data_IF_127021790278
#
_entry.id   IF_127021790278
#
_cell.length_a   1.000
_cell.length_b   1.000
_cell.length_c   1.000
_cell.angle_alpha   90.00
_cell.angle_beta   90.00
_cell.angle_gamma   90.00
#
_symmetry.space_group_name_H-M   'P 1'
#
loop_
_entity.id
_entity.type
_entity.pdbx_description
1 polymer ?
#
# COMPACT_ATOMS: atom_id res chain seq x y z
N UNK A 1 3.59 15.21 68.90
CA UNK A 1 3.14 16.21 68.00
C UNK A 1 4.80 17.26 67.54
N UNK A 2 5.21 16.15 66.79
CA UNK A 2 6.55 17.41 66.58
C UNK A 2 7.43 16.40 64.91
N UNK A 3 6.37 15.91 63.83
CA UNK A 3 7.26 15.52 62.67
C UNK A 3 6.39 15.48 61.43
N UNK A 4 5.23 16.65 61.64
CA UNK A 4 4.50 17.26 60.85
C UNK A 4 4.48 18.41 60.14
N UNK A 5 5.46 18.83 60.76
CA UNK A 5 6.44 20.39 60.40
C UNK A 5 7.72 20.07 59.85
N UNK A 6 8.35 19.12 59.86
CA UNK A 6 9.69 18.66 59.40
C UNK A 6 9.69 18.66 58.04
N UNK A 7 8.79 18.00 57.08
CA UNK A 7 8.17 17.85 55.89
C UNK A 7 7.90 18.40 54.85
N UNK A 8 7.26 19.67 55.36
CA UNK A 8 6.53 20.68 54.85
C UNK A 8 7.75 21.95 54.47
N UNK A 9 8.82 21.87 54.93
CA UNK A 9 9.89 22.75 54.06
C UNK A 9 10.80 22.23 53.15
N UNK A 10 10.79 20.98 52.39
CA UNK A 10 12.02 20.50 51.39
C UNK A 10 11.38 20.47 50.41
N UNK A 11 10.22 21.03 49.62
CA UNK A 11 10.53 21.06 48.33
C UNK A 11 9.56 21.87 47.29
N UNK A 12 9.10 23.11 48.09
CA UNK A 12 9.03 24.64 47.35
C UNK A 12 10.02 24.65 46.76
N UNK A 13 10.03 24.19 44.84
CA UNK A 13 10.85 24.67 43.80
C UNK A 13 10.18 26.19 43.86
N UNK A 14 10.99 27.07 43.95
CA UNK A 14 10.80 28.70 43.90
C UNK A 14 9.67 28.47 42.31
N UNK A 15 8.65 29.07 41.95
CA UNK A 15 7.70 29.38 41.08
C UNK A 15 8.73 29.81 39.83
N UNK A 16 9.71 30.27 40.08
CA UNK A 16 10.70 31.29 39.32
C UNK A 16 11.77 29.56 38.82
N UNK A 17 12.25 29.03 39.30
CA UNK A 17 12.79 27.87 38.95
C UNK A 17 12.42 26.83 37.99
N UNK A 18 10.65 26.47 38.57
CA UNK A 18 9.85 25.74 37.53
C UNK A 18 9.62 26.43 36.26
N UNK A 19 9.48 27.65 36.20
CA UNK A 19 9.27 28.36 34.65
C UNK A 19 10.54 28.39 33.97
N UNK A 20 11.78 28.43 34.60
CA UNK A 20 13.18 28.09 34.02
C UNK A 20 13.30 26.92 33.35
N UNK A 21 12.97 25.99 34.52
CA UNK A 21 13.26 24.89 33.31
C UNK A 21 12.20 24.41 32.54
N UNK A 22 10.89 24.96 32.65
CA UNK A 22 10.28 24.63 31.50
C UNK A 22 10.60 25.09 30.41
N UNK A 23 11.63 26.43 30.38
CA UNK A 23 12.11 27.09 29.24
C UNK A 23 13.07 26.39 28.99
N UNK A 24 14.06 25.92 29.61
CA UNK A 24 15.30 25.40 28.95
C UNK A 24 15.31 23.67 28.64
N UNK A 25 13.55 23.16 29.11
CA UNK A 25 12.67 21.83 27.95
C UNK A 25 12.65 22.43 27.19
N UNK A 26 11.93 23.30 26.66
CA UNK A 26 11.15 23.47 25.69
C UNK A 26 12.36 23.84 24.63
N UNK A 27 13.54 25.09 25.34
CA UNK A 27 14.47 25.15 23.92
C UNK A 27 15.37 24.14 23.97
N UNK A 28 15.55 23.14 24.97
CA UNK A 28 16.63 21.70 23.94
C UNK A 28 15.36 21.06 23.25
N UNK A 29 13.96 21.20 23.24
CA UNK A 29 13.10 20.70 22.15
C UNK A 29 13.10 20.70 21.13
N UNK A 30 13.05 22.49 20.74
CA UNK A 30 13.31 23.55 19.60
C UNK A 30 14.39 22.85 19.04
N UNK A 31 15.98 22.95 20.01
CA UNK A 31 16.93 22.73 19.31
C UNK A 31 16.93 20.79 18.87
N UNK A 32 16.49 20.05 19.27
CA UNK A 32 15.89 18.88 18.78
C UNK A 32 15.55 18.46 17.93
N UNK A 33 14.56 19.51 18.26
CA UNK A 33 13.77 19.34 16.63
C UNK A 33 13.86 19.73 15.67
N UNK A 34 14.88 21.58 15.97
CA UNK A 34 15.74 21.78 14.63
C UNK A 34 16.89 20.98 14.10
N UNK A 35 17.68 19.93 15.10
CA UNK A 35 18.91 19.31 14.65
C UNK A 35 18.27 18.16 13.89
N UNK A 36 16.54 17.55 14.15
CA UNK A 36 16.11 16.85 13.35
C UNK A 36 15.71 16.93 11.53
N UNK A 37 15.35 18.36 11.31
CA UNK A 37 14.65 19.14 10.43
C UNK A 37 16.40 19.70 9.68
N UNK A 38 17.29 19.71 10.20
CA UNK A 38 18.58 19.90 9.41
C UNK A 38 19.13 18.77 9.05
N UNK A 39 18.64 17.19 9.35
CA UNK A 39 19.18 16.29 8.54
C UNK A 39 18.07 15.66 7.57
N UNK A 40 17.11 16.53 7.00
CA UNK A 40 16.74 16.34 6.01
C UNK A 40 17.71 16.68 4.78
N UNK A 41 18.70 15.51 4.70
CA UNK A 41 19.73 15.68 3.11
C UNK A 41 18.84 15.79 2.28
N UNK A 42 18.45 16.58 1.20
CA UNK A 42 17.87 16.67 0.32
C UNK A 42 18.54 15.36 -0.27
N UNK A 43 17.74 14.39 -1.03
CA UNK A 43 18.00 12.94 -1.09
C UNK A 43 18.50 13.62 -2.69
N UNK A 44 19.63 13.25 -2.91
CA UNK A 44 19.99 13.08 -4.47
C UNK A 44 18.92 12.66 -5.10
N UNK A 45 18.21 12.98 -6.60
CA UNK A 45 17.30 12.11 -7.38
C UNK A 45 17.75 11.31 -7.72
N UNK A 46 17.04 9.92 -6.87
CA UNK A 46 17.91 8.24 -6.96
C UNK A 46 17.20 8.04 -8.10
N UNK A 47 17.67 8.13 -9.15
CA UNK A 47 17.45 7.45 -10.20
C UNK A 47 16.72 6.18 -10.26
N UNK A 48 14.87 6.14 -10.74
CA UNK A 48 14.37 5.18 -11.24
C UNK A 48 14.92 3.94 -10.86
N UNK A 49 15.28 3.14 -10.09
CA UNK A 49 15.50 1.78 -9.95
C UNK A 49 14.92 0.91 -10.98
N UNK A 50 15.38 0.40 -11.88
CA UNK A 50 15.07 -0.50 -12.92
C UNK A 50 13.57 -1.29 -12.14
N UNK A 51 12.91 -1.15 -12.91
CA UNK A 51 11.55 -2.22 -12.03
C UNK A 51 12.42 -3.96 -12.12
N UNK A 52 12.01 -4.73 -10.80
CA UNK A 52 12.93 -5.52 -10.85
C UNK A 52 12.44 -6.57 -11.68
N UNK A 53 13.42 -7.63 -12.16
CA UNK A 53 13.18 -8.96 -13.38
C UNK A 53 11.98 -9.23 -13.31
N UNK A 54 10.96 -9.20 -12.19
CA UNK A 54 9.40 -10.29 -12.36
C UNK A 54 8.69 -9.48 -12.91
N UNK A 55 8.96 -8.16 -13.15
CA UNK A 55 7.94 -7.26 -13.64
C UNK A 55 8.19 -6.78 -15.22
N UNK A 56 9.41 -8.03 -16.03
CA UNK A 56 9.79 -7.88 -18.03
C UNK A 56 8.58 -8.95 -17.87
N UNK A 57 8.00 -9.90 -17.00
CA UNK A 57 7.08 -11.14 -17.76
C UNK A 57 5.57 -11.00 -17.79
N UNK A 58 5.00 -9.46 -17.35
CA UNK A 58 3.85 -8.93 -17.45
C UNK A 58 3.27 -8.47 -18.52
N UNK A 59 4.10 -8.66 -19.79
CA UNK A 59 3.67 -8.47 -21.00
C UNK A 59 3.17 -8.95 -22.13
N UNK A 60 3.22 -10.17 -22.18
CA UNK A 60 3.29 -11.85 -22.71
C UNK A 60 2.10 -12.52 -23.02
N UNK A 61 0.84 -11.75 -22.34
CA UNK A 61 -0.50 -12.57 -22.61
C UNK A 61 -1.65 -11.92 -23.67
N UNK A 62 -1.18 -11.20 -24.29
CA UNK A 62 -1.69 -10.57 -25.75
C UNK A 62 -0.92 -11.27 -26.65
N UNK A 63 -1.57 -11.97 -27.48
CA UNK A 63 -0.94 -12.42 -28.28
C UNK A 63 -0.99 -11.43 -29.63
N UNK A 64 0.26 -10.72 -29.65
CA UNK A 64 0.77 -9.90 -31.01
C UNK A 64 0.93 -11.01 -31.75
N UNK A 65 0.59 -10.68 -33.46
CA UNK A 65 1.06 -11.51 -34.69
C UNK A 65 1.59 -10.11 -35.53
N UNK A 66 3.18 -10.50 -36.00
CA UNK A 66 3.53 -8.90 -36.60
C UNK A 66 2.92 -9.20 -38.21
N UNK A 67 1.96 -8.31 -39.05
CA UNK A 67 1.79 -8.28 -40.04
C UNK A 67 2.86 -8.43 -40.92
N UNK A 68 2.68 -8.61 -42.06
CA UNK A 68 3.93 -8.59 -43.37
C UNK A 68 4.57 -7.69 -43.82
N UNK A 69 4.29 -5.93 -42.79
CA UNK A 69 4.71 -4.86 -42.61
C UNK A 69 5.25 -4.41 -41.48
N UNK A 70 5.26 -5.21 -40.54
CA UNK A 70 5.97 -5.06 -39.21
C UNK A 70 5.15 -4.55 -38.31
N UNK A 71 4.22 -3.83 -38.34
CA UNK A 71 3.27 -3.17 -37.31
C UNK A 71 1.86 -4.63 -36.46
N UNK A 72 2.10 -4.34 -35.11
CA UNK A 72 1.10 -4.78 -34.46
C UNK A 72 -0.56 -5.12 -35.23
N UNK A 73 -1.20 -5.65 -35.03
CA UNK A 73 -2.78 -5.36 -35.42
C UNK A 73 -3.27 -6.73 -34.12
N UNK A 74 -4.48 -6.22 -33.97
CA UNK A 74 -5.21 -7.55 -33.18
C UNK A 74 -6.26 -8.04 -33.87
N UNK A 75 -6.08 -9.37 -33.89
CA UNK A 75 -7.07 -10.60 -34.61
C UNK A 75 -8.41 -10.31 -33.17
N UNK A 76 -9.69 -10.08 -33.92
CA UNK A 76 -11.26 -10.79 -32.53
C UNK A 76 -11.66 -11.88 -33.96
N UNK A 77 -11.41 -12.71 -33.12
CA UNK A 77 -12.31 -13.96 -33.57
C UNK A 77 -13.92 -13.66 -34.59
N UNK A 78 -14.49 -14.79 -35.19
CA UNK A 78 -15.68 -14.14 -35.25
C UNK A 78 -16.79 -14.05 -35.55
N UNK A 79 -17.52 -13.59 -34.37
CA UNK A 79 -19.02 -13.54 -33.84
C UNK A 79 -20.19 -13.77 -34.80
N UNK A 80 -20.35 -14.65 -34.66
CA UNK A 80 -21.96 -15.08 -36.16
C UNK A 80 -22.80 -13.43 -36.00
N UNK A 81 -23.65 -13.35 -37.45
CA UNK A 81 -24.02 -12.32 -37.52
C UNK A 81 -25.13 -11.74 -36.35
N UNK A 82 -25.32 -11.07 -35.75
CA UNK A 82 -26.86 -10.44 -35.06
C UNK A 82 -27.69 -10.50 -36.31
N UNK A 83 -29.26 -10.47 -35.76
CA UNK A 83 -30.09 -10.18 -36.54
C UNK A 83 -30.44 -8.90 -36.77
N UNK A 84 -31.10 -8.74 -38.23
CA UNK A 84 -31.26 -6.82 -38.99
C UNK A 84 -31.52 -5.89 -37.68
N UNK A 85 -31.32 -5.11 -37.89
CA UNK A 85 -31.82 -4.07 -36.58
C UNK A 85 -33.60 -3.70 -36.89
N UNK A 86 -33.99 -3.56 -36.08
CA UNK A 86 -35.14 -2.85 -35.92
C UNK A 86 -34.64 -1.07 -35.91
N UNK A 87 -35.29 -0.22 -36.55
CA UNK A 87 -34.58 0.86 -36.37
C UNK A 87 -33.68 1.94 -35.07
N UNK A 88 -32.46 2.33 -35.24
CA UNK A 88 -32.00 2.76 -33.93
C UNK A 88 -32.76 4.38 -33.61
N UNK A 89 -32.99 4.10 -32.52
CA UNK A 89 -33.46 5.16 -31.29
C UNK A 89 -31.78 5.51 -31.05
N UNK A 90 -31.47 6.83 -31.52
CA UNK A 90 -29.93 7.22 -31.83
C UNK A 90 -29.52 7.42 -30.27
N UNK A 91 -29.32 6.39 -29.43
CA UNK A 91 -28.51 5.98 -28.27
C UNK A 91 -27.40 7.12 -28.12
N UNK A 92 -27.84 8.27 -26.87
CA UNK A 92 -26.30 8.79 -26.69
C UNK A 92 -25.13 8.53 -26.91
N UNK A 93 -23.78 8.39 -27.38
CA UNK A 93 -22.96 7.72 -26.99
C UNK A 93 -22.49 7.69 -25.35
N UNK A 94 -21.90 6.91 -24.64
CA UNK A 94 -22.08 6.61 -23.41
C UNK A 94 -21.43 7.52 -22.93
N UNK A 95 -21.51 8.83 -22.32
CA UNK A 95 -20.94 9.80 -21.43
C UNK A 95 -19.53 9.02 -20.84
N UNK A 96 -18.46 9.76 -21.72
CA UNK A 96 -17.35 9.18 -20.76
C UNK A 96 -16.92 9.07 -19.25
N UNK A 97 -17.01 8.19 -18.37
CA UNK A 97 -17.47 8.55 -16.80
C UNK A 97 -15.61 8.71 -16.31
N UNK A 98 -15.94 9.59 -15.44
CA UNK A 98 -14.87 10.21 -14.52
C UNK A 98 -14.58 9.22 -13.46
N UNK A 99 -13.25 8.51 -14.07
CA UNK A 99 -12.65 7.57 -12.71
C UNK A 99 -11.59 8.25 -12.12
N UNK A 100 -11.93 8.29 -11.04
CA UNK A 100 -10.68 8.63 -9.66
C UNK A 100 -10.06 7.42 -9.97
N UNK A 101 -8.56 7.85 -10.18
CA UNK A 101 -7.08 7.06 -9.47
C UNK A 101 -6.61 7.16 -8.25
N UNK A 102 -6.70 5.91 -7.31
CA UNK A 102 -6.26 6.09 -6.57
C UNK A 102 -5.03 5.20 -5.98
N UNK A 103 -3.46 5.49 -6.02
CA UNK A 103 -2.72 4.84 -5.33
C UNK A 103 -2.02 4.72 -4.07
N UNK A 104 -2.10 3.61 -3.48
CA UNK A 104 -1.78 3.58 -1.50
C UNK A 104 -0.51 2.86 -1.59
N UNK A 105 0.59 3.53 -1.00
CA UNK A 105 1.55 2.94 -0.63
C UNK A 105 1.27 2.46 0.96
N UNK A 106 1.54 1.18 1.35
CA UNK A 106 0.94 0.53 2.38
C UNK A 106 2.20 -0.52 2.94
N UNK A 107 1.95 -0.67 4.17
CA UNK A 107 3.06 -1.49 4.92
C UNK A 107 1.98 -2.69 5.84
N UNK A 108 2.16 -4.25 5.32
CA UNK A 108 1.39 -5.35 5.84
C UNK A 108 1.36 -4.76 7.56
N UNK A 109 2.08 -4.63 8.39
CA UNK A 109 2.02 -4.65 9.87
C UNK A 109 1.61 -3.38 10.67
N UNK A 110 2.00 -1.83 9.83
CA UNK A 110 1.75 -0.43 10.06
C UNK A 110 0.45 -0.46 10.85
N UNK A 111 -0.08 -0.02 12.01
CA UNK A 111 -1.17 -0.18 12.87
C UNK A 111 -2.05 1.11 12.25
N UNK A 112 -1.73 2.07 11.49
CA UNK A 112 -1.97 2.94 11.06
C UNK A 112 -2.52 2.98 9.62
N UNK A 113 -1.67 2.21 8.73
CA UNK A 113 -2.17 1.18 7.52
C UNK A 113 -3.47 0.09 7.59
N UNK A 114 -2.89 -0.63 8.55
CA UNK A 114 -4.31 -1.82 8.98
C UNK A 114 -5.75 -0.62 9.68
N UNK A 115 -5.51 0.29 10.19
CA UNK A 115 -6.66 1.71 10.29
C UNK A 115 -6.73 1.88 9.09
N UNK A 116 -6.51 2.29 8.56
CA UNK A 116 -6.85 2.99 7.22
C UNK A 116 -7.69 1.51 6.11
N UNK A 117 -6.68 0.55 5.83
CA UNK A 117 -7.70 -0.25 5.35
C UNK A 117 -9.07 -0.69 5.58
N UNK A 118 -8.96 -1.21 7.27
CA UNK A 118 -10.04 -1.49 7.47
C UNK A 118 -11.52 -0.45 7.26
N UNK A 119 -11.54 0.69 8.10
CA UNK A 119 -12.11 1.51 7.80
C UNK A 119 -12.18 2.49 7.01
N UNK A 120 -11.63 2.40 6.37
CA UNK A 120 -11.75 3.77 5.09
C UNK A 120 -11.64 3.16 3.28
N UNK A 121 -10.68 2.29 2.84
CA UNK A 121 -10.92 1.83 2.08
C UNK A 121 -11.48 0.35 1.48
N UNK A 122 -11.63 -0.52 2.61
CA UNK A 122 -12.77 -1.66 2.04
C UNK A 122 -13.97 -1.08 2.10
N UNK A 123 -14.62 -0.58 3.30
CA UNK A 123 -15.91 0.22 2.90
C UNK A 123 -16.32 0.83 2.07
N UNK A 124 -15.37 1.72 1.70
CA UNK A 124 -15.25 2.23 0.48
C UNK A 124 -15.24 2.00 -0.87
N UNK A 125 -14.67 0.98 -1.05
CA UNK A 125 -14.64 -0.08 -1.79
C UNK A 125 -15.88 -1.05 -2.28
N UNK A 126 -16.65 -1.81 -0.96
CA UNK A 126 -17.78 -2.39 -0.91
C UNK A 126 -18.79 -1.90 -1.76
N UNK A 127 -18.92 0.00 -1.64
CA UNK A 127 -19.83 0.91 -1.89
C UNK A 127 -19.46 0.85 -3.30
N UNK A 128 -18.56 1.69 -3.87
CA UNK A 128 -18.25 2.13 -4.97
C UNK A 128 -17.68 1.27 -5.95
N UNK A 129 -17.05 0.40 -5.92
CA UNK A 129 -16.44 -1.06 -6.87
C UNK A 129 -17.34 -1.40 -7.98
N UNK A 130 -18.73 -1.66 -8.07
CA UNK A 130 -20.01 -2.00 -9.02
C UNK A 130 -20.10 -0.50 -9.46
N UNK A 131 -19.60 0.82 -9.43
CA UNK A 131 -19.85 1.63 -10.25
C UNK A 131 -18.64 2.34 -11.13
N UNK A 132 -17.96 0.92 -11.42
CA UNK A 132 -16.36 1.21 -11.98
C UNK A 132 -15.97 2.30 -12.06
N UNK A 133 -16.03 3.71 -10.69
CA UNK A 133 -15.49 5.03 -11.04
C UNK A 133 -13.89 5.05 -9.93
N UNK A 134 -13.83 3.86 -9.51
CA UNK A 134 -12.43 3.48 -8.82
C UNK A 134 -11.51 2.70 -9.64
N UNK A 135 -10.67 2.86 -10.05
CA UNK A 135 -9.07 2.40 -10.11
C UNK A 135 -8.17 2.55 -8.89
N UNK A 136 -7.97 1.44 -8.42
CA UNK A 136 -7.09 1.21 -7.23
C UNK A 136 -5.52 0.83 -7.93
N UNK A 137 -4.55 1.05 -6.92
CA UNK A 137 -3.41 0.66 -7.35
C UNK A 137 -3.26 0.36 -5.96
N UNK A 138 -2.82 -0.78 -5.50
CA UNK A 138 -2.12 -0.94 -3.90
C UNK A 138 -0.50 -1.52 -4.14
N UNK A 139 0.39 -0.82 -3.51
CA UNK A 139 1.81 -0.81 -3.37
C UNK A 139 2.35 -1.16 -1.99
N UNK A 140 1.87 -2.88 -1.32
CA UNK A 140 2.74 -2.88 -0.04
C UNK A 140 4.23 -3.06 -0.36
N UNK A 141 4.94 -2.14 0.27
CA UNK A 141 6.20 -1.53 0.14
C UNK A 141 6.32 -0.79 1.60
N UNK A 142 5.81 0.55 1.38
CA UNK A 142 6.00 0.89 2.70
C UNK A 142 7.57 1.94 2.94
N UNK A 143 7.61 1.85 4.13
CA UNK A 143 8.77 2.31 4.60
C UNK A 143 10.27 1.04 4.80
N UNK A 144 10.17 -0.20 3.88
CA UNK A 144 10.77 -1.10 3.55
C UNK A 144 12.26 -0.40 2.74
N UNK A 145 13.26 -0.87 3.16
CA UNK A 145 14.54 -0.58 2.62
C UNK A 145 14.90 -1.84 1.72
N UNK A 146 15.12 -1.94 0.70
CA UNK A 146 15.76 -3.32 -0.41
C UNK A 146 17.63 -2.95 -0.48
N UNK A 147 18.46 -3.68 -0.68
CA UNK A 147 19.30 -3.85 -1.73
C UNK A 147 19.42 -5.08 -2.34
N UNK A 148 19.86 -4.33 -3.26
CA UNK A 148 20.17 -5.59 -5.08
C UNK A 148 21.26 -6.98 -4.17
N UNK A 149 21.17 -7.83 -4.29
CA UNK A 149 21.77 -9.04 -4.64
C UNK A 149 21.65 -9.40 -6.33
N UNK A 150 22.51 -10.58 -5.94
CA UNK A 150 23.08 -11.15 -7.67
C UNK A 150 21.95 -11.05 -8.41
N UNK A 151 20.56 -11.95 -7.72
CA UNK A 151 19.83 -12.24 -8.68
C UNK A 151 18.25 -12.13 -8.21
N UNK A 152 18.43 -11.42 -6.49
CA UNK A 152 17.75 -10.88 -5.99
C UNK A 152 17.64 -9.90 -5.19
N UNK A 153 16.59 -9.57 -4.16
CA UNK A 153 16.81 -8.35 -3.38
C UNK A 153 16.78 -8.79 -1.68
N UNK A 154 17.21 -8.26 -0.60
CA UNK A 154 17.39 -8.29 0.40
C UNK A 154 16.81 -7.12 1.45
N UNK A 155 15.58 -7.46 1.47
CA UNK A 155 14.65 -5.93 1.96
C UNK A 155 14.84 -6.15 3.77
N UNK A 156 15.07 -5.05 3.99
CA UNK A 156 14.22 -4.74 5.52
C UNK A 156 13.21 -3.80 5.87
N UNK A 157 12.32 -4.43 7.28
CA UNK A 157 10.81 -3.91 7.07
C UNK A 157 10.91 -3.38 8.78
N UNK A 158 9.97 -2.13 8.99
CA UNK A 158 9.86 -1.96 9.58
C UNK A 158 9.74 -2.29 10.96
N UNK A 159 8.80 -3.38 10.78
CA UNK A 159 7.95 -4.54 11.90
C UNK A 159 8.75 -5.96 12.04
N UNK A 160 9.76 -5.57 11.15
CA UNK A 160 10.79 -7.27 10.73
C UNK A 160 10.40 -7.90 9.71
N UNK A 161 10.78 -9.31 9.64
CA UNK A 161 10.85 -10.41 8.62
C UNK A 161 9.54 -10.21 7.86
N UNK A 162 8.47 -10.88 8.81
CA UNK A 162 7.28 -10.84 8.86
C UNK A 162 6.26 -9.72 7.98
N UNK A 163 6.30 -8.68 8.54
CA UNK A 163 6.04 -7.57 7.70
C UNK A 163 6.54 -7.62 5.84
N UNK A 164 7.32 -7.83 5.70
CA UNK A 164 8.03 -8.17 4.87
C UNK A 164 7.61 -9.49 3.98
N UNK A 165 7.78 -10.41 4.43
CA UNK A 165 7.34 -11.36 4.02
C UNK A 165 5.24 -11.50 3.81
N UNK A 166 4.92 -11.07 4.68
CA UNK A 166 3.74 -10.48 4.33
C UNK A 166 3.19 -9.26 3.01
N UNK A 167 4.31 -8.29 3.00
CA UNK A 167 3.98 -7.74 1.83
C UNK A 167 4.61 -8.41 0.93
N UNK A 168 5.55 -9.14 0.85
CA UNK A 168 5.51 -10.19 -0.43
C UNK A 168 4.23 -10.88 -0.81
N UNK A 169 3.90 -11.58 0.15
CA UNK A 169 3.11 -12.16 -0.10
C UNK A 169 1.34 -11.94 -0.62
N UNK A 170 1.48 -10.17 -0.65
CA UNK A 170 0.36 -8.96 -0.94
C UNK A 170 0.37 -8.73 -2.20
N UNK A 171 1.96 -8.86 -2.71
CA UNK A 171 2.05 -8.43 -4.00
C UNK A 171 1.85 -9.49 -4.89
N UNK A 172 2.85 -11.12 -4.59
CA UNK A 172 2.12 -11.81 -5.12
C UNK A 172 0.58 -11.79 -5.60
N UNK A 173 -0.39 -11.54 -4.88
CA UNK A 173 -1.73 -11.85 -4.49
C UNK A 173 -2.14 -10.72 -5.79
N UNK A 174 -1.45 -9.95 -5.98
CA UNK A 174 -2.12 -8.96 -6.72
C UNK A 174 -1.50 -9.24 -8.01
N UNK A 175 0.01 -9.74 -8.41
CA UNK A 175 0.02 -9.87 -9.92
C UNK A 175 -0.56 -11.65 -9.98
N UNK A 176 -1.02 -12.24 -9.33
CA UNK A 176 -1.61 -13.66 -9.73
C UNK A 176 -3.18 -13.53 -9.81
N UNK A 177 -3.76 -12.56 -9.13
CA UNK A 177 -4.66 -12.05 -9.23
C UNK A 177 -5.29 -11.25 -9.56
N UNK A 178 -5.27 -10.46 -10.66
CA UNK A 178 -5.26 -9.15 -11.55
C UNK A 178 -6.60 -8.45 -11.16
N UNK A 179 -8.14 -9.34 -11.03
CA UNK A 179 -8.84 -8.64 -11.01
C UNK A 179 -8.90 -7.81 -8.82
N UNK A 180 -9.64 -6.61 -9.38
CA UNK A 180 -9.36 -5.85 -8.19
C UNK A 180 -10.19 -6.20 -7.08
N UNK A 181 -11.11 -6.91 -7.88
CA UNK A 181 -12.68 -7.43 -6.76
C UNK A 181 -11.77 -8.83 -6.15
N UNK A 182 -11.06 -9.55 -6.31
CA UNK A 182 -10.47 -10.30 -5.91
C UNK A 182 -9.29 -10.22 -5.14
N UNK A 183 -8.26 -9.47 -5.50
CA UNK A 183 -6.97 -9.25 -4.57
C UNK A 183 -7.46 -8.03 -3.16
N UNK A 184 -8.24 -7.04 -3.73
CA UNK A 184 -8.55 -5.82 -2.60
C UNK A 184 -9.12 -6.68 -1.02
N UNK A 185 -10.11 -7.36 -1.16
CA UNK A 185 -10.22 -8.08 -0.20
C UNK A 185 -9.72 -8.95 0.85
N UNK A 186 -8.85 -9.68 0.08
CA UNK A 186 -7.62 -11.12 0.21
C UNK A 186 -6.81 -9.97 1.32
N UNK A 187 -6.19 -8.86 0.41
CA UNK A 187 -5.35 -7.91 0.92
C UNK A 187 -5.51 -7.25 2.09
N UNK A 188 -7.04 -7.17 2.23
CA UNK A 188 -7.98 -6.46 3.27
C UNK A 188 -7.82 -7.17 4.51
N UNK A 189 -7.53 -8.88 4.18
CA UNK A 189 -7.66 -9.90 5.07
C UNK A 189 -6.26 -10.39 5.97
N UNK A 190 -5.41 -9.91 5.00
CA UNK A 190 -3.94 -10.15 5.32
C UNK A 190 -3.35 -8.80 5.77
N UNK A 191 -3.95 -7.83 5.78
CA UNK A 191 -3.47 -7.12 6.42
C UNK A 191 -3.29 -6.89 8.10
N UNK A 192 -2.59 -6.49 8.67
CA UNK A 192 -2.01 -6.67 10.55
C UNK A 192 -2.02 -8.12 10.76
N UNK A 193 -1.82 -9.26 9.89
CA UNK A 193 -1.70 -10.80 10.18
C UNK A 193 0.07 -10.99 10.85
N UNK A 194 0.02 -11.62 12.10
CA UNK A 194 1.24 -11.68 12.50
C UNK A 194 2.22 -12.24 11.59
N UNK A 195 2.02 -12.79 10.89
CA UNK A 195 3.29 -13.46 9.68
C UNK A 195 2.32 -14.36 8.91
N UNK A 196 2.93 -14.91 7.84
CA UNK A 196 2.51 -16.19 7.01
C UNK A 196 1.76 -16.88 6.90
N UNK A 197 2.17 -17.93 8.66
CA UNK A 197 0.77 -18.84 8.52
C UNK A 197 -0.59 -18.24 9.29
N UNK A 198 -0.22 -16.94 9.73
CA UNK A 198 -1.45 -16.77 10.99
C UNK A 198 -2.62 -16.23 9.35
N UNK A 199 -2.01 -15.45 8.44
CA UNK A 199 -2.26 -14.96 6.97
C UNK A 199 -2.78 -16.42 6.10
N UNK A 200 -2.17 -17.29 5.84
CA UNK A 200 -2.58 -18.42 4.98
C UNK A 200 -3.61 -19.09 6.38
N UNK A 201 -3.71 -19.54 7.40
CA UNK A 201 -4.56 -19.63 8.05
C UNK A 201 -6.10 -19.04 7.79
N UNK A 202 -6.04 -17.68 8.46
CA UNK A 202 -7.26 -17.14 8.04
C UNK A 202 -7.90 -16.26 6.55
N UNK A 203 -6.83 -16.03 5.68
CA UNK A 203 -7.42 -15.72 4.42
C UNK A 203 -7.32 -16.89 3.42
N UNK A 204 -6.61 -17.46 3.10
CA UNK A 204 -6.09 -18.58 2.01
C UNK A 204 -6.76 -20.39 2.20
N UNK A 205 -7.51 -20.35 3.20
CA UNK A 205 -7.58 -21.83 3.64
C UNK A 205 -8.92 -21.57 3.05
N UNK A 206 -9.04 -22.00 1.66
CA UNK A 206 -9.97 -22.30 0.69
C UNK A 206 -9.34 -22.91 -0.80
N UNK A 207 -7.71 -22.43 -0.73
CA UNK A 207 -7.11 -22.67 -2.20
C UNK A 207 -6.42 -24.19 -1.75
N UNK A 208 -7.13 -25.06 -1.85
CA UNK A 208 -5.82 -26.28 -1.62
C UNK A 208 -5.28 -26.38 -2.95
N UNK A 209 -3.75 -26.61 -2.42
CA UNK A 209 -2.77 -26.86 -3.54
C UNK A 209 -2.65 -27.76 -4.60
N UNK A 210 -4.28 -27.52 -5.65
CA UNK A 210 -4.62 -28.54 -6.13
C UNK A 210 -4.63 -27.76 -7.74
N UNK A 211 -4.60 -26.51 -7.51
CA UNK A 211 -5.07 -25.68 -8.78
C UNK A 211 -3.83 -24.82 -9.06
N UNK A 212 -2.64 -25.39 -9.13
CA UNK A 212 -0.80 -24.30 -9.07
C UNK A 212 -0.16 -25.66 -10.27
#
# INVERSE_FOLDING_TARGET
MHLRHYYRHQNKISRPLFYLLLFILAFLFLIWWNSLTENVVEMPHRQRLPPPPIFKKFRQNSKFELDENNQMTFKEEPDNPPPPPLMPVAVPPPKKANVVQVTIYMEAQCPDTTGFIRRQLLPSWSRLSSTRRLNITLVPFGKASCVAEEDDYKCDCQHGKDECELNQLMNCAIEHLPDPESHIPLIGCVQGKDNLIAAFRSCLNGHSSSDL
#
